data_IF_957714758461
#
_entry.id   IF_957714758461
#
_cell.length_a   1.000
_cell.length_b   1.000
_cell.length_c   1.000
_cell.angle_alpha   90.00
_cell.angle_beta   90.00
_cell.angle_gamma   90.00
#
_symmetry.space_group_name_H-M   'P 1'
#
loop_
_entity.id
_entity.type
_entity.pdbx_description
1 polymer ?
#
# COMPACT_ATOMS: atom_id res chain seq x y z
N UNK A 1 28.06 9.53 0.20
CA UNK A 1 26.62 9.08 0.74
C UNK A 1 27.08 9.76 2.00
N UNK A 2 26.31 10.77 2.56
CA UNK A 2 26.48 11.17 3.90
C UNK A 2 25.59 10.36 4.63
N UNK A 3 26.08 9.91 6.25
CA UNK A 3 25.60 8.88 7.40
C UNK A 3 24.34 8.99 7.40
N UNK A 4 23.66 10.34 7.44
CA UNK A 4 22.07 10.68 7.31
C UNK A 4 21.44 9.78 6.07
N UNK A 5 22.21 9.55 5.38
CA UNK A 5 21.40 9.06 3.92
C UNK A 5 21.11 7.05 3.74
N UNK A 6 22.34 7.34 4.56
CA UNK A 6 22.66 5.29 4.82
C UNK A 6 21.38 5.07 5.93
N UNK A 7 21.24 6.15 7.39
CA UNK A 7 19.95 5.34 8.18
C UNK A 7 18.56 5.90 7.65
N UNK A 8 18.83 6.39 6.94
CA UNK A 8 16.87 6.86 6.17
C UNK A 8 17.01 5.91 5.32
N UNK A 9 17.66 5.62 4.54
CA UNK A 9 17.73 4.13 3.12
C UNK A 9 17.26 2.83 4.25
N UNK A 10 17.98 2.23 5.23
CA UNK A 10 17.83 1.34 6.46
C UNK A 10 16.54 1.43 6.68
N UNK A 11 16.27 2.21 7.71
CA UNK A 11 14.74 2.71 8.38
C UNK A 11 13.26 2.23 6.97
N UNK A 12 13.76 3.16 5.85
CA UNK A 12 12.71 2.82 4.44
C UNK A 12 12.61 1.40 4.29
N UNK A 13 14.03 0.78 4.41
CA UNK A 13 13.74 -0.98 3.63
C UNK A 13 13.01 -2.15 4.25
N UNK A 14 13.75 -1.20 5.53
CA UNK A 14 13.16 -2.79 6.88
C UNK A 14 11.57 -2.19 6.84
N UNK A 15 10.93 -0.85 6.71
CA UNK A 15 9.43 -0.67 6.64
C UNK A 15 8.65 -1.80 5.51
N UNK A 16 9.78 -1.39 4.31
CA UNK A 16 9.36 -2.35 3.09
C UNK A 16 9.48 -3.36 2.94
N UNK A 17 10.58 -4.28 3.53
CA UNK A 17 10.36 -5.66 3.84
C UNK A 17 9.31 -6.07 5.19
N UNK A 18 8.71 -5.49 5.88
CA UNK A 18 7.97 -5.95 6.97
C UNK A 18 6.80 -5.95 6.24
N UNK A 19 6.31 -5.23 5.11
CA UNK A 19 4.75 -4.87 4.58
C UNK A 19 4.28 -6.75 4.31
N UNK A 20 5.03 -7.57 3.57
CA UNK A 20 4.31 -8.78 3.29
C UNK A 20 3.76 -9.39 4.85
N UNK A 21 4.58 -9.66 5.67
CA UNK A 21 4.35 -9.70 7.09
C UNK A 21 3.22 -8.96 7.50
N UNK A 22 3.17 -7.73 7.63
CA UNK A 22 2.03 -7.10 7.48
C UNK A 22 0.53 -7.26 7.23
N UNK A 23 0.36 -7.70 6.09
CA UNK A 23 -0.53 -8.11 5.49
C UNK A 23 -1.02 -9.43 6.01
N UNK A 24 0.02 -10.70 6.60
CA UNK A 24 -0.78 -11.31 7.09
C UNK A 24 -1.23 -11.22 8.38
N UNK A 25 -0.56 -10.43 9.29
CA UNK A 25 -1.00 -9.57 10.54
C UNK A 25 -2.44 -9.03 11.05
N UNK A 26 -3.01 -8.45 9.61
CA UNK A 26 -4.24 -8.18 9.59
C UNK A 26 -4.27 -6.21 8.95
N UNK A 27 -5.51 -6.04 8.74
CA UNK A 27 -5.70 -4.49 7.94
C UNK A 27 -4.95 -3.78 9.13
N UNK A 28 -5.32 -3.72 10.50
CA UNK A 28 -4.91 -2.54 11.34
C UNK A 28 -3.61 -2.60 10.88
N UNK A 29 -2.54 -3.58 11.15
CA UNK A 29 -1.07 -3.11 11.09
C UNK A 29 -0.69 -3.11 9.37
N UNK A 30 -1.58 -3.34 8.60
CA UNK A 30 -1.16 -3.11 7.57
C UNK A 30 -1.26 -1.57 7.17
N UNK A 31 -2.08 -1.09 7.55
CA UNK A 31 -2.80 0.61 7.85
C UNK A 31 -1.34 1.41 8.26
N UNK A 32 -0.85 0.97 9.89
CA UNK A 32 0.16 1.20 10.23
C UNK A 32 1.28 1.73 9.24
N UNK A 33 1.82 0.61 9.16
CA UNK A 33 2.66 0.27 8.24
C UNK A 33 2.72 0.74 7.01
N UNK A 34 1.40 1.13 5.89
CA UNK A 34 1.21 2.11 4.46
C UNK A 34 1.97 3.32 5.51
N UNK A 35 1.22 4.09 6.70
CA UNK A 35 1.25 5.07 6.96
C UNK A 35 2.36 5.64 7.54
N UNK A 36 3.47 4.58 7.79
CA UNK A 36 4.69 4.82 8.18
C UNK A 36 5.63 4.60 6.59
N UNK A 37 5.60 4.00 5.76
CA UNK A 37 6.34 3.71 4.62
C UNK A 37 6.12 5.79 4.09
N UNK A 38 4.70 6.06 4.20
CA UNK A 38 4.58 7.12 3.48
C UNK A 38 5.06 8.69 4.28
N UNK A 39 5.27 8.50 5.42
CA UNK A 39 5.74 9.45 6.05
C UNK A 39 7.16 9.82 6.43
N UNK A 40 7.90 8.50 6.54
CA UNK A 40 9.39 8.23 6.31
C UNK A 40 9.37 9.20 4.85
N UNK A 41 9.06 8.85 3.98
CA UNK A 41 9.53 8.77 2.75
C UNK A 41 9.40 9.78 2.62
N UNK A 42 8.10 10.57 2.46
CA UNK A 42 8.14 12.28 2.04
C UNK A 42 9.32 13.19 3.80
N UNK A 43 9.43 12.36 4.70
CA UNK A 43 10.61 13.10 5.74
C UNK A 43 11.68 12.99 4.81
N UNK A 44 12.34 11.98 4.55
CA UNK A 44 13.15 11.43 4.17
C UNK A 44 13.61 12.16 2.41
N UNK A 45 12.79 11.87 1.76
CA UNK A 45 12.82 12.65 0.31
C UNK A 45 11.75 13.13 -0.60
N UNK A 46 11.55 14.07 0.44
CA UNK A 46 10.25 14.96 -0.12
C UNK A 46 11.17 15.67 -1.34
N UNK A 47 12.73 16.15 -1.44
CA UNK A 47 12.93 16.56 -2.62
C UNK A 47 12.89 15.93 -3.86
N UNK A 48 12.67 14.66 -3.32
CA UNK A 48 13.29 13.59 -4.78
C UNK A 48 11.63 12.98 -5.49
N UNK A 49 11.11 13.26 -4.63
CA UNK A 49 8.88 12.92 -4.53
C UNK A 49 8.34 14.09 -5.86
N UNK A 50 9.37 14.81 -5.15
CA UNK A 50 8.54 16.47 -5.97
C UNK A 50 8.87 16.50 -7.83
N UNK A 51 9.99 15.76 -8.43
CA UNK A 51 10.68 15.40 -9.18
C UNK A 51 10.22 14.61 -10.15
N UNK A 52 9.33 13.56 -9.81
CA UNK A 52 8.99 12.44 -9.78
C UNK A 52 8.88 12.82 -11.36
N UNK A 53 8.73 12.49 -12.70
CA UNK A 53 8.49 12.16 -13.84
C UNK A 53 7.21 11.24 -14.12
N UNK A 54 6.25 12.04 -14.58
CA UNK A 54 4.65 10.79 -14.67
C UNK A 54 4.79 9.87 -15.84
N UNK A 55 5.19 8.24 -15.89
CA UNK A 55 4.58 7.52 -16.81
C UNK A 55 3.58 7.30 -17.29
N UNK A 56 3.36 6.90 -18.95
CA UNK A 56 2.16 5.96 -19.28
C UNK A 56 0.98 5.42 -17.94
N UNK A 57 2.21 4.20 -17.02
CA UNK A 57 1.70 3.51 -16.21
C UNK A 57 1.07 3.88 -15.04
N UNK A 58 1.69 5.12 -14.72
CA UNK A 58 1.06 6.16 -13.48
C UNK A 58 0.13 6.92 -14.10
N UNK A 59 -0.42 6.83 -14.99
CA UNK A 59 -1.38 7.58 -15.77
C UNK A 59 -2.77 6.77 -16.03
N UNK A 60 -2.42 5.55 -16.20
CA UNK A 60 -3.76 4.64 -15.95
C UNK A 60 -3.98 3.90 -14.59
N UNK A 61 -2.91 4.02 -13.74
CA UNK A 61 -3.62 4.16 -12.50
C UNK A 61 -4.05 5.00 -11.67
N UNK A 62 -4.26 6.51 -11.98
CA UNK A 62 -4.76 8.22 -11.79
C UNK A 62 -5.67 7.69 -12.38
N UNK A 63 -6.12 7.49 -13.82
CA UNK A 63 -7.08 7.74 -14.06
C UNK A 63 -8.07 6.39 -13.25
N UNK A 64 -8.06 4.83 -13.03
CA UNK A 64 -8.37 4.05 -12.52
C UNK A 64 -8.98 4.94 -10.86
N UNK A 65 -8.06 5.65 -9.92
CA UNK A 65 -8.37 5.98 -9.19
C UNK A 65 -9.64 7.07 -9.16
N UNK A 66 -9.64 7.70 -10.25
CA UNK A 66 -10.14 8.88 -10.95
C UNK A 66 -11.53 8.65 -11.06
N UNK A 67 -11.80 7.61 -11.84
CA UNK A 67 -12.66 6.55 -12.44
C UNK A 67 -13.76 6.50 -11.01
N UNK A 68 -12.51 5.75 -10.10
CA UNK A 68 -13.40 5.52 -8.22
C UNK A 68 -13.75 6.43 -7.61
N UNK A 69 -13.70 7.59 -7.87
CA UNK A 69 -13.51 8.73 -7.09
C UNK A 69 -15.48 9.05 -7.67
N UNK A 70 -15.42 9.28 -9.55
CA UNK A 70 -15.96 9.52 -9.90
C UNK A 70 -17.61 8.89 -9.73
N UNK A 71 -17.38 7.57 -9.63
CA UNK A 71 -18.31 6.36 -9.42
C UNK A 71 -19.18 6.86 -8.01
N UNK A 72 -17.80 7.11 -6.96
CA UNK A 72 -18.75 7.28 -5.75
C UNK A 72 -19.38 8.82 -5.82
N UNK A 73 -19.22 9.91 -6.48
CA UNK A 73 -19.91 10.85 -6.66
C UNK A 73 -21.02 10.59 -7.41
N UNK A 74 -21.33 9.88 -8.34
CA UNK A 74 -22.53 9.44 -9.31
C UNK A 74 -23.59 8.76 -8.42
N UNK A 75 -23.23 7.73 -7.56
CA UNK A 75 -23.81 7.45 -6.74
C UNK A 75 -24.70 7.90 -5.61
N UNK A 76 -23.53 9.35 -5.24
CA UNK A 76 -23.85 9.76 -4.01
C UNK A 76 -25.06 10.81 -4.77
N UNK A 77 -24.96 11.41 -5.77
CA UNK A 77 -26.09 12.11 -6.29
C UNK A 77 -27.34 11.13 -6.45
N UNK A 78 -27.01 10.07 -7.03
CA UNK A 78 -28.47 9.28 -7.29
C UNK A 78 -28.95 9.23 -6.04
N UNK A 79 -28.02 8.70 -5.33
CA UNK A 79 -28.62 8.37 -3.88
C UNK A 79 -30.01 9.64 -3.42
N UNK A 80 -29.14 10.93 -2.96
CA UNK A 80 -29.66 11.98 -2.89
C UNK A 80 -31.07 12.23 -3.28
N UNK A 81 -30.64 11.87 -4.62
CA UNK A 81 -32.30 12.78 -5.82
C UNK A 81 -33.47 11.54 -5.58
N UNK A 82 -32.99 10.54 -5.33
CA UNK A 82 -33.79 9.15 -4.89
C UNK A 82 -34.62 9.70 -3.03
N UNK A 83 -33.84 10.33 -2.53
CA UNK A 83 -34.39 10.41 -1.03
C UNK A 83 -33.73 9.30 -0.24
N UNK A 84 -32.62 8.53 -0.86
CA UNK A 84 -31.75 7.58 -0.22
C UNK A 84 -31.10 7.81 0.90
N UNK A 85 -30.96 7.41 2.42
CA UNK A 85 -29.64 7.67 2.76
C UNK A 85 -28.30 6.59 2.59
N UNK A 86 -27.43 7.58 1.68
CA UNK A 86 -26.51 6.84 1.19
C UNK A 86 -25.43 6.79 2.46
N UNK A 87 -25.27 5.11 1.82
CA UNK A 87 -24.32 4.41 3.95
C UNK A 87 -22.70 4.92 3.98
N UNK A 88 -22.71 6.22 5.05
CA UNK A 88 -21.22 6.42 5.57
C UNK A 88 -20.29 5.74 5.39
N UNK A 89 -20.12 4.26 5.29
CA UNK A 89 -19.16 3.09 5.20
C UNK A 89 -18.42 3.12 3.93
N UNK A 90 -19.52 3.33 2.49
CA UNK A 90 -18.60 3.26 1.49
C UNK A 90 -18.16 4.46 1.22
N UNK A 91 -18.35 5.81 1.19
CA UNK A 91 -17.68 6.97 1.56
C UNK A 91 -15.94 6.55 2.31
N UNK A 92 -16.08 6.11 3.53
CA UNK A 92 -15.09 5.86 3.91
C UNK A 92 -13.86 4.45 3.24
N UNK A 93 -14.83 3.22 3.25
CA UNK A 93 -14.34 2.60 2.38
C UNK A 93 -13.56 3.02 0.79
N UNK A 94 -14.14 3.94 0.47
CA UNK A 94 -13.67 4.84 -1.11
C UNK A 94 -12.14 5.68 -1.08
N UNK A 95 -12.59 6.34 0.18
CA UNK A 95 -11.62 7.43 0.76
C UNK A 95 -10.07 6.48 1.05
N UNK A 96 -10.18 5.32 2.08
CA UNK A 96 -9.18 4.68 2.36
C UNK A 96 -8.18 4.12 1.69
N UNK A 97 -9.31 3.73 0.15
CA UNK A 97 -8.53 3.20 -1.07
C UNK A 97 -7.51 3.93 -1.62
N UNK A 98 -7.51 5.23 -1.39
CA UNK A 98 -6.83 5.89 -1.83
C UNK A 98 -5.45 6.44 -1.16
N UNK A 99 -5.03 5.64 -0.26
CA UNK A 99 -3.81 5.31 0.32
C UNK A 99 -2.97 4.76 -0.44
N UNK A 100 -3.51 3.64 -0.93
CA UNK A 100 -2.81 2.89 -1.71
C UNK A 100 -2.32 3.76 -2.99
N UNK A 101 -3.21 4.47 -3.35
CA UNK A 101 -2.29 5.35 -4.38
C UNK A 101 -1.41 6.19 -4.49
N UNK A 102 -1.57 6.85 -3.12
CA UNK A 102 -0.03 7.43 -2.47
C UNK A 102 0.79 6.42 -2.50
N UNK A 103 0.74 5.32 -1.82
CA UNK A 103 2.14 4.00 -1.00
C UNK A 103 2.50 3.90 -2.52
N UNK A 104 1.61 3.49 -3.76
CA UNK A 104 2.23 3.35 -4.94
C UNK A 104 3.20 4.59 -5.80
N UNK A 105 2.65 5.72 -5.99
CA UNK A 105 3.35 7.04 -6.14
C UNK A 105 4.71 6.70 -5.12
N UNK A 106 4.75 6.74 -4.11
CA UNK A 106 6.16 6.69 -3.10
C UNK A 106 6.47 5.99 -3.67
N UNK A 107 6.22 4.51 -3.25
CA UNK A 107 7.15 3.09 -4.05
C UNK A 107 7.65 3.73 -5.05
N UNK A 108 6.67 3.97 -5.88
CA UNK A 108 7.43 4.03 -7.63
C UNK A 108 8.83 5.21 -7.59
N UNK A 109 8.62 6.12 -6.38
CA UNK A 109 9.95 7.23 -6.95
C UNK A 109 11.45 6.68 -5.95
N UNK A 110 10.61 5.31 -5.21
CA UNK A 110 11.97 4.89 -4.11
C UNK A 110 12.45 3.91 -4.98
N UNK A 111 11.63 3.17 -5.67
CA UNK A 111 12.35 1.75 -6.59
C UNK A 111 13.16 2.48 -8.27
N UNK A 112 12.46 3.54 -8.35
CA UNK A 112 13.13 4.67 -9.57
C UNK A 112 14.38 5.19 -9.11
N UNK A 113 14.60 5.31 -7.99
CA UNK A 113 15.90 6.31 -7.48
C UNK A 113 16.41 4.91 -6.75
N UNK A 114 16.82 3.88 -6.70
CA UNK A 114 17.39 2.37 -6.40
C UNK A 114 17.26 2.88 -5.16
N UNK A 115 17.03 3.14 -3.98
CA UNK A 115 16.54 2.91 -2.88
C UNK A 115 15.90 2.31 -2.38
N UNK A 116 14.96 1.19 -2.57
CA UNK A 116 14.65 0.40 -2.06
C UNK A 116 15.47 -1.02 -2.67
N UNK A 117 15.45 -2.37 -1.66
CA UNK A 117 16.20 -3.17 -2.44
C UNK A 117 14.59 -3.97 -2.81
N UNK A 118 14.51 -4.12 -4.07
CA UNK A 118 13.30 -4.94 -4.30
C UNK A 118 13.72 -6.69 -4.57
N UNK A 119 15.22 -7.12 -4.49
CA UNK A 119 15.36 -8.45 -4.57
C UNK A 119 14.80 -9.03 -3.13
N UNK A 120 15.16 -8.27 -1.83
CA UNK A 120 14.86 -8.64 -0.39
C UNK A 120 13.65 -8.82 -0.13
N UNK A 121 12.51 -8.25 -0.89
CA UNK A 121 11.38 -7.92 -0.63
C UNK A 121 10.79 -8.83 -1.37
N UNK A 122 11.18 -9.12 -2.57
CA UNK A 122 10.59 -11.03 -3.14
C UNK A 122 11.07 -12.06 -2.44
N UNK A 123 12.14 -11.82 -1.35
CA UNK A 123 12.68 -13.09 -0.90
C UNK A 123 11.55 -12.54 0.66
N UNK A 124 11.34 -11.88 0.79
CA UNK A 124 10.20 -11.74 1.99
C UNK A 124 8.88 -12.23 1.75
N UNK A 125 8.57 -12.12 0.52
CA UNK A 125 7.24 -12.68 -0.01
C UNK A 125 7.20 -13.69 -0.32
N UNK A 126 8.09 -14.69 -1.11
CA UNK A 126 8.29 -16.14 -1.35
C UNK A 126 8.38 -16.89 0.48
N UNK A 127 8.80 -16.36 1.18
CA UNK A 127 8.92 -16.87 2.49
C UNK A 127 7.49 -16.65 3.22
N UNK A 128 7.31 -15.41 3.28
CA UNK A 128 5.42 -15.63 3.53
C UNK A 128 4.71 -16.42 2.81
N UNK A 129 4.78 -16.15 1.88
CA UNK A 129 3.64 -17.09 0.80
C UNK A 129 3.81 -18.72 1.26
N UNK A 130 5.53 -19.30 1.14
CA UNK A 130 5.48 -20.71 1.91
C UNK A 130 5.02 -20.79 3.31
N UNK A 131 4.69 -19.50 3.94
CA UNK A 131 4.21 -19.94 5.46
C UNK A 131 2.65 -20.15 5.32
N UNK A 132 2.48 -19.28 4.63
CA UNK A 132 0.68 -19.42 4.07
C UNK A 132 0.18 -20.60 3.49
N UNK A 133 1.14 -21.53 2.97
CA UNK A 133 0.87 -22.35 1.64
C UNK A 133 1.18 -23.98 3.11
N UNK A 134 1.61 -23.59 3.92
CA UNK A 134 2.08 -24.84 5.27
C UNK A 134 0.95 -24.25 5.85
N UNK A 135 0.12 -23.61 6.65
CA UNK A 135 -0.75 -23.40 7.21
C UNK A 135 -2.27 -23.41 6.44
N UNK A 136 -2.57 -23.55 5.72
CA UNK A 136 -3.29 -23.42 4.41
C UNK A 136 -3.66 -25.73 4.66
N UNK A 137 -1.79 -26.03 4.61
CA UNK A 137 -1.79 -27.39 4.21
C UNK A 137 -1.82 -28.09 5.51
N UNK A 138 -1.68 -27.35 6.78
CA UNK A 138 -2.03 -27.80 8.29
C UNK A 138 -3.39 -27.84 8.20
N UNK A 139 -4.20 -27.02 8.03
CA UNK A 139 -5.63 -26.64 8.57
C UNK A 139 -6.26 -27.77 7.55
N UNK A 140 -5.65 -28.35 6.16
CA UNK A 140 -6.43 -29.31 5.54
C UNK A 140 -6.41 -30.85 6.38
N UNK A 141 -4.96 -30.47 6.69
CA UNK A 141 -4.75 -32.13 7.33
C UNK A 141 -5.53 -31.92 9.10
N UNK A 142 -5.46 -31.59 9.55
CA UNK A 142 -5.79 -31.30 11.06
C UNK A 142 -6.79 -30.70 11.29
N UNK A 143 -7.46 -29.95 10.52
CA UNK A 143 -9.02 -29.29 10.80
C UNK A 143 -8.91 -28.25 11.74
N UNK A 144 -8.01 -27.79 11.95
CA UNK A 144 -7.27 -26.16 13.32
C UNK A 144 -6.31 -25.20 12.36
N UNK A 145 -6.18 -24.40 12.28
CA UNK A 145 -5.59 -22.96 12.39
C UNK A 145 -4.63 -23.16 13.00
N UNK A 146 -3.23 -22.42 12.42
CA UNK A 146 -2.13 -22.16 12.90
C UNK A 146 -2.15 -21.01 13.78
N UNK A 147 -2.89 -20.17 13.37
CA UNK A 147 -3.52 -18.71 13.64
C UNK A 147 -4.73 -18.94 14.53
#
# INVERSE_FOLDING_TARGET
MKNTDRYNSIIINFLFLMFPISLMLGNPITNLNIFLICLFAFIFYNKKITKFKINIFDKIILIFFLCTILSLIVNYIDAYLDGRNFPRLIIDKTLLYLRYLVLYLILRVLISQKILRVDWFSYTCAICAAFLCLDIFFQFSFGKDIF
#
